data_IF_704840640650
#
_entry.id   IF_704840640650
#
_cell.length_a   1.000
_cell.length_b   1.000
_cell.length_c   1.000
_cell.angle_alpha   90.00
_cell.angle_beta   90.00
_cell.angle_gamma   90.00
#
_symmetry.space_group_name_H-M   'P 1'
#
loop_
_entity.id
_entity.type
_entity.pdbx_description
1 polymer ?
#
# COMPACT_ATOMS: atom_id res chain seq x y z
N UNK A 1 -2.81 13.71 5.95
CA UNK A 1 -1.48 12.90 5.77
C UNK A 1 -0.51 12.62 4.98
N UNK A 2 0.59 12.78 4.57
CA UNK A 2 1.18 12.76 3.54
C UNK A 2 2.35 11.55 4.13
N UNK A 3 1.80 10.27 3.57
CA UNK A 3 2.17 9.15 3.86
C UNK A 3 3.52 8.75 4.76
N UNK A 4 4.56 9.57 4.04
CA UNK A 4 6.05 9.26 4.45
C UNK A 4 6.51 10.59 4.65
N UNK A 5 7.40 10.78 5.51
CA UNK A 5 8.51 11.57 5.37
C UNK A 5 8.87 11.56 4.09
N UNK A 6 9.30 13.45 3.84
CA UNK A 6 9.29 13.47 2.23
C UNK A 6 10.68 13.21 2.19
N UNK A 7 11.96 12.92 2.91
CA UNK A 7 13.36 12.37 2.36
C UNK A 7 13.35 11.18 2.34
N UNK A 8 12.21 10.48 2.90
CA UNK A 8 12.38 8.42 2.90
C UNK A 8 11.85 8.88 1.20
N UNK A 9 10.46 9.61 0.84
CA UNK A 9 9.98 9.62 -0.20
C UNK A 9 11.45 9.99 -1.72
N UNK A 10 11.75 11.43 -1.03
CA UNK A 10 13.05 12.11 -2.19
C UNK A 10 14.35 10.85 -2.23
N UNK A 11 14.67 9.60 -1.29
CA UNK A 11 15.85 9.14 -1.32
C UNK A 11 15.24 8.12 -2.44
N UNK A 12 14.04 7.53 -1.67
CA UNK A 12 13.54 6.23 -2.79
C UNK A 12 13.45 6.64 -4.80
N UNK A 13 12.86 7.86 -4.78
CA UNK A 13 13.02 8.29 -6.50
C UNK A 13 14.65 8.68 -6.69
N UNK A 14 14.88 9.15 -5.84
CA UNK A 14 16.51 8.76 -6.83
C UNK A 14 17.27 7.59 -6.85
N UNK A 15 16.81 6.86 -5.77
CA UNK A 15 17.61 5.29 -6.35
C UNK A 15 16.61 4.63 -7.22
N UNK A 16 15.50 5.04 -7.65
CA UNK A 16 15.46 4.75 -9.00
C UNK A 16 15.61 4.92 -9.97
N UNK A 17 15.70 6.97 -10.16
CA UNK A 17 16.20 7.30 -11.03
C UNK A 17 18.10 6.90 -11.72
N UNK A 18 18.56 6.67 -10.38
CA UNK A 18 20.24 6.23 -10.97
C UNK A 18 20.14 4.95 -11.30
N UNK A 19 18.81 3.74 -10.93
CA UNK A 19 18.87 2.27 -11.55
C UNK A 19 18.40 2.59 -12.97
N UNK A 20 17.47 3.36 -13.14
CA UNK A 20 17.18 3.13 -14.65
C UNK A 20 17.62 4.14 -15.40
N UNK A 21 18.60 5.45 -15.12
CA UNK A 21 19.47 6.20 -15.77
C UNK A 21 20.84 5.46 -16.23
N UNK A 22 21.13 4.43 -15.25
CA UNK A 22 22.37 3.60 -15.32
C UNK A 22 22.67 2.49 -16.34
N UNK A 23 20.88 1.89 -16.56
CA UNK A 23 20.28 0.76 -17.05
C UNK A 23 19.84 0.79 -18.56
N UNK A 24 19.29 1.51 -18.81
CA UNK A 24 17.94 1.63 -19.79
C UNK A 24 18.38 3.20 -20.70
N UNK A 25 18.32 3.20 -21.91
CA UNK A 25 18.38 4.34 -23.01
C UNK A 25 17.70 5.56 -22.03
N UNK A 26 17.91 6.75 -22.28
CA UNK A 26 17.46 7.86 -21.65
C UNK A 26 15.91 8.01 -21.91
N UNK A 27 15.49 7.91 -23.37
CA UNK A 27 13.41 7.81 -23.09
C UNK A 27 13.19 6.81 -22.44
N UNK A 28 13.54 5.54 -22.13
CA UNK A 28 12.89 4.59 -21.56
C UNK A 28 13.17 4.83 -20.30
N UNK A 29 14.65 5.40 -19.49
CA UNK A 29 14.01 5.75 -18.03
C UNK A 29 13.58 6.93 -17.67
N UNK A 30 13.18 7.71 -18.79
CA UNK A 30 11.86 8.79 -18.45
C UNK A 30 10.95 8.80 -18.14
N UNK A 31 10.66 8.01 -19.64
CA UNK A 31 9.13 7.06 -19.40
C UNK A 31 8.66 6.30 -18.01
N UNK A 32 9.99 5.79 -17.31
CA UNK A 32 9.45 4.40 -16.40
C UNK A 32 9.53 5.37 -15.42
N UNK A 33 10.50 6.03 -14.95
CA UNK A 33 10.51 7.51 -13.70
C UNK A 33 9.22 8.13 -13.77
N UNK A 34 8.70 8.50 -14.90
CA UNK A 34 7.62 9.46 -14.82
C UNK A 34 6.18 8.50 -14.82
N UNK A 35 6.11 7.32 -14.70
CA UNK A 35 5.14 5.88 -14.34
C UNK A 35 5.57 5.68 -13.17
N UNK A 36 6.78 5.60 -12.19
CA UNK A 36 6.54 5.72 -10.94
C UNK A 36 6.14 6.68 -10.11
N UNK A 37 6.40 7.75 -10.71
CA UNK A 37 6.06 8.90 -10.13
C UNK A 37 4.54 9.20 -9.99
N UNK A 38 3.64 8.86 -11.24
CA UNK A 38 2.77 8.83 -11.56
C UNK A 38 1.85 7.78 -10.79
N UNK A 39 2.31 6.79 -10.22
CA UNK A 39 1.76 5.78 -9.36
C UNK A 39 2.29 6.19 -8.22
N UNK A 40 2.78 6.72 -7.68
CA UNK A 40 3.32 7.09 -6.31
C UNK A 40 2.05 8.08 -5.96
N UNK A 41 2.03 9.29 -6.92
CA UNK A 41 0.57 10.43 -6.75
C UNK A 41 -0.69 9.79 -6.65
N UNK A 42 -1.22 8.75 -7.61
CA UNK A 42 -1.78 7.91 -7.42
C UNK A 42 -2.08 7.75 -6.29
N UNK A 43 -1.13 6.64 -5.86
CA UNK A 43 -1.56 5.82 -4.23
C UNK A 43 -1.70 7.00 -3.23
N UNK A 44 -0.91 7.98 -3.18
CA UNK A 44 -1.26 9.27 -2.00
C UNK A 44 -2.59 9.98 -2.68
N UNK A 45 -3.27 9.76 -3.28
CA UNK A 45 -4.46 10.33 -3.73
C UNK A 45 -5.56 9.60 -3.34
N UNK A 46 -5.32 8.08 -3.73
CA UNK A 46 -6.25 7.30 -3.02
C UNK A 46 -6.57 7.17 -1.99
N UNK A 47 -5.11 7.06 -1.23
CA UNK A 47 -5.03 7.14 0.42
C UNK A 47 -5.52 8.48 1.16
N UNK A 48 -5.59 9.45 0.77
CA UNK A 48 -5.80 10.70 0.92
C UNK A 48 -7.55 10.71 1.11
N UNK A 49 -8.24 10.21 -0.32
CA UNK A 49 -9.44 10.17 -0.52
C UNK A 49 -10.08 9.08 0.84
N UNK A 50 -9.28 7.98 0.91
CA UNK A 50 -10.16 7.11 1.68
C UNK A 50 -10.05 7.46 3.34
N UNK A 51 -9.38 8.24 3.59
CA UNK A 51 -9.23 9.37 5.31
C UNK A 51 -10.09 10.59 5.27
N UNK A 52 -10.31 10.96 4.23
CA UNK A 52 -11.29 12.69 3.96
C UNK A 52 -12.21 12.61 3.31
N UNK A 53 -13.26 11.29 2.50
CA UNK A 53 -13.72 11.55 1.79
C UNK A 53 -14.85 10.14 1.94
N UNK A 54 -16.15 10.42 1.79
CA UNK A 54 -16.90 9.68 1.36
C UNK A 54 -17.48 9.56 0.02
N UNK A 55 -17.05 8.20 -0.57
CA UNK A 55 -17.25 7.81 -1.68
C UNK A 55 -18.49 6.92 -2.12
N UNK A 56 -19.59 7.26 -2.68
CA UNK A 56 -20.32 6.24 -2.92
C UNK A 56 -20.14 4.90 -3.78
N UNK A 57 -19.49 4.79 -4.39
CA UNK A 57 -18.72 4.14 -5.25
C UNK A 57 -18.53 2.43 -4.66
N UNK A 58 -19.56 1.51 -4.87
CA UNK A 58 -18.90 0.36 -4.01
C UNK A 58 -17.69 -0.02 -4.37
N UNK A 59 -16.75 -0.62 -5.18
CA UNK A 59 -15.39 -0.62 -4.73
C UNK A 59 -14.76 0.05 -4.26
N UNK A 60 -14.37 1.62 -4.05
CA UNK A 60 -13.73 2.08 -3.36
C UNK A 60 -14.36 2.28 -1.75
N UNK A 61 -15.51 2.17 -1.72
CA UNK A 61 -15.93 2.01 0.05
C UNK A 61 -15.17 0.34 0.60
N UNK A 62 -15.31 -0.27 -0.59
CA UNK A 62 -14.33 -1.64 0.01
C UNK A 62 -13.19 -1.10 0.31
N UNK A 63 -12.35 -0.72 -0.80
CA UNK A 63 -10.91 -0.33 -0.40
C UNK A 63 -10.76 0.06 0.63
N UNK A 64 -11.42 1.61 0.83
CA UNK A 64 -11.94 2.26 2.57
C UNK A 64 -12.07 1.10 3.63
N UNK A 65 -12.24 0.37 3.78
CA UNK A 65 -12.66 -1.09 4.86
C UNK A 65 -11.79 -1.65 4.84
N UNK A 66 -10.88 -2.23 3.76
CA UNK A 66 -9.47 -2.81 3.59
C UNK A 66 -9.06 -2.38 4.57
N UNK A 67 -8.51 -1.02 3.67
CA UNK A 67 -7.11 0.11 4.48
C UNK A 67 -7.69 0.47 5.81
N UNK A 68 -9.14 0.47 6.56
CA UNK A 68 -9.24 0.90 8.45
C UNK A 68 -8.72 -0.37 8.88
N UNK A 69 -9.38 -1.77 8.15
CA UNK A 69 -8.91 -2.96 9.04
C UNK A 69 -7.05 -2.68 9.21
N UNK A 70 -6.66 -2.25 8.18
CA UNK A 70 -5.26 -2.25 8.34
C UNK A 70 -4.65 -1.06 8.98
N UNK A 71 -5.32 -0.38 9.24
CA UNK A 71 -5.19 0.85 10.32
C UNK A 71 -5.59 0.08 11.89
N UNK A 72 -6.21 -0.72 12.06
CA UNK A 72 -6.39 -1.12 13.67
C UNK A 72 -5.87 -2.64 13.87
N UNK A 73 -5.34 -3.35 12.59
CA UNK A 73 -4.65 -4.22 12.66
C UNK A 73 -3.39 -4.33 11.29
N UNK A 74 -1.85 -4.07 11.96
CA UNK A 74 -0.90 -3.25 11.35
C UNK A 74 -0.01 -4.19 10.53
N UNK A 75 -0.47 -5.70 10.62
CA UNK A 75 0.18 -6.59 10.08
C UNK A 75 -0.61 -7.45 8.42
N UNK A 76 -1.90 -7.14 8.25
CA UNK A 76 -2.66 -7.51 7.66
C UNK A 76 -3.69 -5.99 6.31
N UNK A 77 -3.72 -6.41 4.87
CA UNK A 77 -4.44 -5.56 4.30
C UNK A 77 -3.23 -4.76 3.91
N UNK A 78 -1.97 -4.54 3.66
CA UNK A 78 -0.91 -3.33 3.03
C UNK A 78 -1.67 -2.92 1.47
N UNK A 79 -1.98 -3.45 1.37
CA UNK A 79 -2.98 -2.91 0.05
C UNK A 79 -3.62 -1.24 -0.23
N UNK A 80 -3.09 -0.49 -0.54
CA UNK A 80 -4.10 0.90 -0.40
C UNK A 80 -5.05 0.70 -1.24
N UNK A 81 -4.76 0.83 -2.76
CA UNK A 81 -5.22 1.22 -4.18
C UNK A 81 -5.96 0.01 -4.66
N UNK A 82 -5.09 -1.46 -4.25
CA UNK A 82 -6.43 -2.29 -4.59
C UNK A 82 -5.55 -3.82 -3.93
N UNK A 83 -6.33 -4.85 -3.87
CA UNK A 83 -5.85 -6.00 -2.85
C UNK A 83 -5.02 -7.44 -3.62
N UNK A 84 -4.91 -6.75 -4.30
CA UNK A 84 -3.82 -7.84 -5.91
C UNK A 84 -2.88 -8.31 -4.91
N UNK A 85 -1.85 -7.79 -4.26
CA UNK A 85 -0.78 -8.13 -3.71
C UNK A 85 -1.05 -8.73 -2.55
N UNK A 86 -2.16 -8.54 -1.48
CA UNK A 86 -2.50 -8.84 -0.37
C UNK A 86 -2.78 -10.18 -0.58
N UNK A 87 -3.40 -10.36 -1.64
CA UNK A 87 -3.71 -11.99 -2.50
C UNK A 87 -2.29 -12.93 -3.04
N UNK A 88 -1.03 -12.22 -3.42
CA UNK A 88 -0.27 -12.52 -3.81
C UNK A 88 0.64 -13.20 -2.67
N UNK A 89 0.63 -12.40 -1.70
CA UNK A 89 1.50 -12.61 -0.28
C UNK A 89 0.68 -12.82 0.92
N UNK A 90 -0.17 -13.42 0.54
CA UNK A 90 -1.16 -14.03 1.60
C UNK A 90 -1.64 -13.18 2.73
N UNK A 91 -1.41 -11.80 2.35
CA UNK A 91 -1.63 -10.46 3.97
C UNK A 91 -2.75 -10.20 3.65
N UNK A 92 -3.80 -10.58 3.11
CA UNK A 92 -5.36 -10.26 3.49
C UNK A 92 -6.00 -11.05 4.39
N UNK A 93 -6.67 -10.04 5.12
CA UNK A 93 -7.69 -9.87 6.40
C UNK A 93 -8.43 -11.27 5.85
N UNK A 94 -8.61 -12.06 6.84
CA UNK A 94 -9.48 -13.28 7.43
C UNK A 94 -10.00 -13.35 8.22
N UNK A 95 -11.09 -13.72 9.05
CA UNK A 95 -11.73 -13.60 9.91
C UNK A 95 -11.30 -15.01 11.00
N UNK A 96 -11.56 -15.65 10.02
CA UNK A 96 -11.15 -17.16 11.22
C UNK A 96 -9.83 -17.12 11.11
N UNK A 97 -8.83 -16.76 10.40
CA UNK A 97 -7.47 -17.36 10.57
C UNK A 97 -7.23 -16.08 11.55
N UNK A 98 -7.39 -14.96 11.95
CA UNK A 98 -7.28 -14.02 12.86
C UNK A 98 -8.05 -14.32 14.48
N UNK A 99 -8.88 -15.16 14.34
CA UNK A 99 -9.21 -16.04 15.94
C UNK A 99 -8.43 -16.59 16.60
N UNK A 100 -7.85 -17.83 15.10
CA UNK A 100 -7.01 -19.23 15.24
C UNK A 100 -5.63 -18.44 15.72
N UNK A 101 -4.92 -17.57 15.29
CA UNK A 101 -4.11 -16.64 16.00
C UNK A 101 -3.85 -15.67 17.58
N UNK A 102 -5.09 -15.53 17.65
CA UNK A 102 -5.49 -15.07 18.87
C UNK A 102 -5.31 -16.07 19.83
N UNK A 103 -6.33 -17.33 19.54
CA UNK A 103 -6.50 -18.13 20.32
C UNK A 103 -5.30 -18.85 20.54
N UNK A 104 -4.37 -19.07 19.39
CA UNK A 104 -2.94 -19.69 19.90
C UNK A 104 -1.75 -18.63 20.61
N UNK A 105 -2.70 -17.54 20.61
CA UNK A 105 -1.40 -16.38 21.75
C UNK A 105 -1.74 -16.23 22.44
N UNK A 106 -3.24 -16.87 23.02
CA UNK A 106 -3.36 -16.68 24.83
C UNK A 106 -2.89 -18.11 25.04
N UNK A 107 -2.92 -19.24 24.29
CA UNK A 107 -2.61 -20.90 24.97
C UNK A 107 -0.90 -20.81 25.06
N UNK A 108 -0.40 -19.73 24.21
CA UNK A 108 1.53 -19.65 24.29
C UNK A 108 1.83 -18.80 25.32
N UNK A 109 1.26 -18.31 26.33
CA UNK A 109 1.22 -17.46 27.48
C UNK A 109 0.66 -18.12 28.62
N UNK A 110 0.12 -19.11 28.54
CA UNK A 110 -0.47 -20.13 30.44
C UNK A 110 0.50 -20.83 30.02
#
# INVERSE_FOLDING_TARGET
LLGMPWYVTSGFFLLMWYIFAVRLRESFAASFFGGIAAGYFYYCSVHHIQHHFRVANVWFRELTRHHNIHHRLQDVNFGVTNRFWDRVFGTQYRKEGYKLRAVARLNRNN
#
